data_IF_762946661020
#
_entry.id   IF_762946661020
#
_cell.length_a   1.000
_cell.length_b   1.000
_cell.length_c   1.000
_cell.angle_alpha   90.00
_cell.angle_beta   90.00
_cell.angle_gamma   90.00
#
_symmetry.space_group_name_H-M   'P 1'
#
loop_
_entity.id
_entity.type
_entity.pdbx_description
1 polymer ?
#
# COMPACT_ATOMS: atom_id res chain seq x y z
N UNK A 1 17.35 12.22 -26.87
CA UNK A 1 16.66 12.72 -25.84
C UNK A 1 15.39 11.27 -26.05
N UNK A 2 15.17 10.80 -25.22
CA UNK A 2 13.93 9.75 -25.27
C UNK A 2 12.70 10.35 -25.80
N UNK A 3 11.70 9.99 -25.59
CA UNK A 3 10.79 10.52 -26.62
C UNK A 3 9.43 10.20 -25.08
N UNK A 4 8.29 11.24 -24.61
CA UNK A 4 7.78 11.09 -23.29
C UNK A 4 6.93 9.35 -23.00
N UNK A 5 6.91 8.55 -24.28
CA UNK A 5 6.49 7.08 -24.39
C UNK A 5 6.90 6.26 -23.55
N UNK A 6 7.76 6.40 -22.77
CA UNK A 6 8.59 5.22 -22.16
C UNK A 6 8.54 5.09 -20.64
N UNK A 7 7.89 5.97 -19.91
CA UNK A 7 7.14 5.88 -18.28
C UNK A 7 6.09 5.08 -17.99
N UNK A 8 4.88 5.11 -18.85
CA UNK A 8 3.79 4.18 -18.81
C UNK A 8 3.56 2.67 -18.96
N UNK A 9 3.67 1.84 -18.11
CA UNK A 9 3.47 0.56 -18.14
C UNK A 9 2.70 -0.12 -20.14
N UNK A 10 3.10 -0.70 -20.19
CA UNK A 10 2.24 -1.29 -21.27
C UNK A 10 0.99 -2.03 -20.73
N UNK A 11 0.27 -2.54 -21.74
CA UNK A 11 -1.10 -3.31 -21.65
C UNK A 11 0.03 -4.69 -21.05
N UNK A 12 0.45 -5.47 -21.42
CA UNK A 12 1.06 -6.61 -20.55
C UNK A 12 1.70 -6.50 -19.28
N UNK A 13 2.69 -5.56 -18.62
CA UNK A 13 3.16 -4.74 -17.57
C UNK A 13 1.75 -4.63 -16.93
N UNK A 14 0.97 -3.76 -17.04
CA UNK A 14 -0.27 -3.43 -16.07
C UNK A 14 -1.31 -4.58 -16.01
N UNK A 15 -1.40 -5.61 -16.61
CA UNK A 15 -1.64 -6.89 -16.17
C UNK A 15 -1.00 -7.63 -15.48
N UNK A 16 -0.25 -7.48 -15.30
CA UNK A 16 0.72 -8.59 -14.34
C UNK A 16 1.20 -7.16 -13.05
N UNK A 17 1.07 -6.26 -13.02
CA UNK A 17 0.86 -5.20 -12.08
C UNK A 17 -0.50 -5.09 -11.20
N UNK A 18 -1.29 -6.01 -12.38
CA UNK A 18 -2.48 -5.97 -12.08
C UNK A 18 -3.24 -7.21 -10.95
N UNK A 19 -2.40 -8.23 -11.40
CA UNK A 19 -2.02 -9.54 -10.85
C UNK A 19 -1.42 -9.85 -9.12
N UNK A 20 -0.43 -8.34 -9.36
CA UNK A 20 0.18 -8.42 -8.07
C UNK A 20 0.00 -7.39 -7.14
N UNK A 21 -1.04 -7.10 -7.75
CA UNK A 21 -2.38 -6.02 -6.23
C UNK A 21 -3.20 -7.35 -6.19
N UNK A 22 -3.91 -7.95 -7.19
CA UNK A 22 -4.67 -9.05 -6.29
C UNK A 22 -3.85 -9.77 -5.42
N UNK A 23 -3.05 -10.22 -5.80
CA UNK A 23 -2.40 -11.17 -4.53
C UNK A 23 -1.87 -10.18 -3.41
N UNK A 24 -1.22 -9.07 -3.48
CA UNK A 24 -1.66 -8.03 -1.88
C UNK A 24 -3.47 -8.03 -0.95
N UNK A 25 -3.75 -8.08 -2.08
CA UNK A 25 -5.30 -7.81 -2.26
C UNK A 25 -5.91 -9.51 -1.07
N UNK A 26 -5.31 -10.44 -1.70
CA UNK A 26 -5.64 -11.96 -1.12
C UNK A 26 -5.22 -11.90 -0.08
N UNK A 27 -3.61 -11.74 0.02
CA UNK A 27 -2.82 -11.73 1.44
C UNK A 27 -3.72 -10.83 2.51
N UNK A 28 -3.79 -9.47 2.26
CA UNK A 28 -4.22 -8.80 3.40
C UNK A 28 -5.41 -8.99 3.80
N UNK A 29 -6.40 -9.36 2.98
CA UNK A 29 -7.97 -9.86 3.48
C UNK A 29 -7.36 -11.28 4.42
N UNK A 30 -7.00 -11.98 3.81
CA UNK A 30 -6.43 -13.70 4.64
C UNK A 30 -6.08 -12.94 5.90
N UNK A 31 -4.78 -11.98 6.13
CA UNK A 31 -4.47 -11.72 7.47
C UNK A 31 -5.52 -11.03 8.62
N UNK A 32 -6.45 -10.05 7.99
CA UNK A 32 -7.37 -9.58 8.90
C UNK A 32 -8.02 -10.85 8.82
N UNK A 33 -8.59 -11.81 8.52
CA UNK A 33 -9.73 -12.72 8.76
C UNK A 33 -9.07 -13.16 10.21
N UNK A 34 -7.83 -13.46 10.19
CA UNK A 34 -6.90 -14.43 11.06
C UNK A 34 -6.87 -13.73 12.01
N UNK A 35 -6.63 -12.36 12.07
CA UNK A 35 -6.09 -11.52 13.14
C UNK A 35 -7.64 -10.99 13.99
N UNK A 36 -8.25 -10.55 12.84
CA UNK A 36 -9.55 -9.81 13.13
C UNK A 36 -10.88 -10.89 14.40
N UNK A 37 -10.19 -11.85 14.26
CA UNK A 37 -10.92 -12.58 14.85
C UNK A 37 -10.97 -13.15 16.61
N UNK A 38 -9.31 -11.98 16.64
CA UNK A 38 -8.87 -12.03 17.99
C UNK A 38 -8.88 -10.40 18.47
N UNK A 39 -9.14 -9.52 17.84
CA UNK A 39 -9.47 -8.05 17.89
C UNK A 39 -10.92 -7.61 17.67
N UNK A 40 -11.97 -7.67 18.28
CA UNK A 40 -12.95 -6.89 18.11
C UNK A 40 -12.34 -5.08 18.06
N UNK A 41 -12.33 -4.80 17.02
CA UNK A 41 -11.76 -3.42 16.46
C UNK A 41 -12.95 -2.78 16.36
N UNK A 42 -12.68 -1.72 16.69
CA UNK A 42 -14.00 -0.54 16.76
C UNK A 42 -14.17 -0.43 15.38
N UNK A 43 -15.29 -0.52 14.41
CA UNK A 43 -16.03 -0.37 13.49
C UNK A 43 -15.78 1.44 12.99
N UNK A 44 -14.84 1.92 13.61
CA UNK A 44 -14.29 3.85 13.10
C UNK A 44 -13.01 3.34 12.03
N UNK A 45 -13.21 4.09 11.56
CA UNK A 45 -12.29 3.99 9.98
C UNK A 45 -10.59 4.51 10.81
N UNK A 46 -10.88 5.75 11.69
CA UNK A 46 -9.29 5.87 11.68
C UNK A 46 -8.67 5.07 12.69
N UNK A 47 -9.86 4.34 13.59
CA UNK A 47 -8.90 3.27 14.65
C UNK A 47 -8.82 2.05 13.94
N UNK A 48 -9.04 1.64 12.71
CA UNK A 48 -8.84 0.86 11.57
C UNK A 48 -7.65 1.28 11.17
N UNK A 49 -7.47 2.36 10.38
CA UNK A 49 -6.26 3.07 10.08
C UNK A 49 -5.22 2.96 10.85
N UNK A 50 -5.29 2.97 12.19
CA UNK A 50 -4.55 2.83 13.49
C UNK A 50 -4.18 1.42 13.32
N UNK A 51 -5.05 0.36 12.93
CA UNK A 51 -4.60 -1.04 13.42
C UNK A 51 -3.27 -1.58 11.95
N UNK A 52 -4.15 -0.56 11.28
CA UNK A 52 -3.34 -1.15 9.47
C UNK A 52 -1.56 -0.26 9.71
N UNK A 53 -1.60 0.99 10.08
CA UNK A 53 -0.20 1.67 10.26
C UNK A 53 0.71 0.83 11.51
N UNK A 54 -0.01 0.52 12.52
CA UNK A 54 0.75 -0.04 13.48
C UNK A 54 1.04 -1.61 13.22
N UNK A 55 -0.45 -2.73 13.95
CA UNK A 55 -0.23 -4.22 13.72
C UNK A 55 0.23 -4.63 12.53
N UNK A 56 -0.69 -4.23 11.69
CA UNK A 56 -0.81 -4.75 10.21
C UNK A 56 0.61 -4.77 9.61
N UNK A 57 0.75 -3.11 9.51
CA UNK A 57 2.50 -2.99 9.07
C UNK A 57 3.49 -3.41 9.86
N UNK A 58 3.98 -3.45 11.09
CA UNK A 58 4.97 -4.27 12.04
C UNK A 58 4.53 -5.65 11.78
N UNK A 59 3.67 -6.33 12.07
CA UNK A 59 3.51 -7.82 11.32
C UNK A 59 4.29 -7.81 9.89
N UNK A 60 4.25 -7.55 8.84
CA UNK A 60 4.50 -7.73 7.52
C UNK A 60 5.87 -7.34 7.36
N UNK A 61 6.41 -6.27 7.91
CA UNK A 61 7.76 -5.28 7.73
C UNK A 61 8.70 -5.11 8.51
N UNK A 62 7.87 -5.64 9.66
CA UNK A 62 8.98 -5.43 11.14
C UNK A 62 8.86 -4.29 11.28
N UNK A 63 7.94 -3.10 11.64
CA UNK A 63 8.31 -1.63 11.55
C UNK A 63 6.62 -1.04 11.51
N UNK A 64 6.30 -0.12 12.58
CA UNK A 64 5.04 0.45 11.98
C UNK A 64 4.95 1.43 10.91
N UNK A 65 4.31 2.05 10.07
CA UNK A 65 3.90 3.35 9.24
C UNK A 65 4.63 4.53 10.15
N UNK A 66 5.55 5.37 9.69
CA UNK A 66 5.53 5.97 10.27
C UNK A 66 5.28 7.85 10.49
N UNK A 67 4.15 7.57 9.67
CA UNK A 67 3.57 8.65 9.57
C UNK A 67 2.34 8.95 9.09
N UNK A 68 0.54 8.79 9.79
CA UNK A 68 -0.73 8.87 9.48
C UNK A 68 -1.17 9.99 9.02
N UNK A 69 -1.65 10.76 8.03
CA UNK A 69 -2.13 12.20 8.03
C UNK A 69 -3.66 11.50 7.53
N UNK A 70 -4.20 12.32 7.54
CA UNK A 70 -6.11 12.18 7.12
C UNK A 70 -6.84 13.67 7.27
N UNK A 71 -7.61 13.62 6.44
CA UNK A 71 -8.48 15.19 6.40
C UNK A 71 -9.91 15.25 6.91
N UNK A 72 -9.86 13.92 7.70
CA UNK A 72 -11.38 13.69 8.71
C UNK A 72 -12.38 13.74 7.42
N UNK A 73 -12.43 13.69 6.00
CA UNK A 73 -13.43 12.87 5.32
C UNK A 73 -12.81 11.92 4.43
N UNK A 74 -12.52 10.35 5.14
CA UNK A 74 -11.90 9.59 4.18
C UNK A 74 -11.20 9.46 3.52
N UNK A 75 -10.32 10.59 3.42
CA UNK A 75 -8.78 10.22 2.64
C UNK A 75 -7.78 10.28 3.77
N UNK A 76 -6.71 9.26 3.49
CA UNK A 76 -5.46 9.43 4.25
C UNK A 76 -3.97 9.55 3.70
N UNK A 77 -3.25 9.59 4.07
CA UNK A 77 -2.18 9.40 3.57
C UNK A 77 -0.84 8.96 4.72
N UNK A 78 -0.24 7.96 4.56
CA UNK A 78 0.36 6.56 5.07
C UNK A 78 2.01 6.53 4.39
N UNK A 79 2.70 7.24 5.42
CA UNK A 79 4.57 7.75 4.94
C UNK A 79 5.21 6.44 5.64
N UNK A 80 6.24 5.77 4.74
CA UNK A 80 7.21 5.10 5.23
C UNK A 80 8.01 5.16 4.15
N UNK A 81 9.12 5.84 5.41
CA UNK A 81 10.65 6.40 5.38
C UNK A 81 11.33 5.15 4.53
N UNK A 82 11.22 4.05 5.03
CA UNK A 82 12.20 3.05 4.72
C UNK A 82 11.59 2.09 4.71
N UNK A 83 10.96 1.68 3.37
CA UNK A 83 10.50 0.34 3.17
C UNK A 83 11.40 -0.93 2.28
N UNK A 84 12.18 -1.55 4.11
CA UNK A 84 13.22 -2.43 3.81
C UNK A 84 13.30 -3.13 2.66
N UNK A 85 11.89 -3.59 1.95
CA UNK A 85 11.65 -4.90 1.08
C UNK A 85 12.01 -4.39 -0.35
N UNK A 86 11.64 -3.03 -0.54
CA UNK A 86 12.34 -2.60 -1.86
C UNK A 86 13.91 -1.94 -1.56
N UNK A 87 14.85 -1.60 -0.54
CA UNK A 87 16.14 -1.34 -0.62
C UNK A 87 16.58 -1.94 -1.32
N UNK A 88 16.47 -3.26 -1.61
CA UNK A 88 16.99 -4.62 -2.03
C UNK A 88 17.25 -4.31 -3.64
N UNK A 89 16.02 -3.81 -4.17
CA UNK A 89 15.64 -3.51 -5.50
C UNK A 89 17.59 -2.87 -6.41
N UNK A 90 18.09 -3.76 -6.79
CA UNK A 90 19.52 -3.41 -7.61
C UNK A 90 19.33 -3.33 -8.94
N UNK A 91 19.66 -2.42 -9.72
CA UNK A 91 20.08 -1.76 -10.84
C UNK A 91 20.92 -0.35 -11.36
N UNK A 92 20.54 0.28 -11.99
CA UNK A 92 20.80 1.89 -11.69
C UNK A 92 19.42 2.52 -11.78
N UNK A 93 20.29 3.91 -11.02
CA UNK A 93 19.06 4.23 -10.19
C UNK A 93 17.36 4.66 -10.52
N UNK A 94 17.17 4.87 -11.70
CA UNK A 94 16.18 4.76 -12.65
C UNK A 94 15.54 4.01 -12.80
N UNK A 95 16.05 2.59 -13.74
CA UNK A 95 15.32 1.71 -13.35
C UNK A 95 15.16 0.95 -12.14
N UNK A 96 15.39 0.58 -11.08
CA UNK A 96 15.29 0.70 -9.17
C UNK A 96 14.04 1.85 -9.25
N UNK A 97 13.88 2.76 -9.58
CA UNK A 97 13.15 3.06 -9.13
C UNK A 97 12.24 3.25 -9.32
N UNK A 98 12.19 2.69 -10.91
CA UNK A 98 10.44 2.74 -11.71
C UNK A 98 10.04 1.16 -10.93
N UNK A 99 11.18 0.36 -10.59
CA UNK A 99 11.13 -1.05 -10.67
C UNK A 99 10.25 -0.73 -8.93
N UNK A 100 10.49 -0.06 -7.98
CA UNK A 100 10.44 -0.02 -6.60
C UNK A 100 8.87 0.65 -7.18
N UNK A 101 8.74 1.58 -7.69
CA UNK A 101 7.29 2.03 -7.75
C UNK A 101 6.15 1.56 -8.43
N UNK A 102 6.69 0.38 -9.50
CA UNK A 102 5.55 -0.74 -9.94
C UNK A 102 5.60 -1.70 -8.50
N UNK A 103 6.39 -2.18 -8.17
CA UNK A 103 6.11 -2.81 -6.93
C UNK A 103 5.54 -2.88 -5.65
N UNK A 104 5.37 -1.23 -5.66
CA UNK A 104 4.24 -0.66 -4.39
C UNK A 104 2.83 -0.97 -4.99
N UNK A 105 2.52 -1.72 -6.01
CA UNK A 105 0.78 -2.54 -6.22
C UNK A 105 0.58 -3.56 -4.99
N UNK A 106 1.94 -4.29 -5.20
CA UNK A 106 1.54 -5.25 -3.41
C UNK A 106 1.06 -4.63 -2.59
N UNK A 107 2.08 -3.89 -1.99
CA UNK A 107 0.96 -3.37 -0.87
C UNK A 107 0.23 -2.65 -0.68
N UNK A 108 -0.27 -2.08 -1.70
CA UNK A 108 -1.38 -1.15 -2.20
C UNK A 108 -2.84 -2.23 -2.03
N UNK A 109 -1.87 -3.62 -3.05
CA UNK A 109 -3.17 -4.09 -2.52
C UNK A 109 -3.39 -4.76 -1.07
N UNK A 110 -1.92 -5.16 -0.33
CA UNK A 110 -2.14 -5.78 0.91
C UNK A 110 -3.46 -4.86 1.78
N UNK A 111 -2.94 -3.55 1.87
CA UNK A 111 -3.84 -2.22 2.56
C UNK A 111 -5.19 -2.30 2.20
N UNK A 112 -5.68 -2.46 0.98
CA UNK A 112 -7.31 -2.83 -0.15
C UNK A 112 -7.61 -3.71 0.25
N UNK A 113 -7.10 -5.10 0.80
CA UNK A 113 -7.44 -6.28 1.32
C UNK A 113 -7.94 -6.75 2.57
N UNK A 114 -6.95 -5.75 3.67
CA UNK A 114 -7.10 -5.59 4.96
C UNK A 114 -8.65 -4.75 5.21
N UNK A 115 -8.26 -3.70 4.74
CA UNK A 115 -9.77 -2.30 4.46
C UNK A 115 -11.14 -3.08 4.23
N UNK A 116 -10.93 -3.75 3.09
CA UNK A 116 -12.09 -4.88 2.23
C UNK A 116 -12.93 -6.19 3.46
N UNK A 117 -11.68 -6.43 4.14
CA UNK A 117 -12.17 -7.48 5.21
C UNK A 117 -13.02 -7.03 6.37
N UNK A 118 -12.23 -5.85 6.63
CA UNK A 118 -12.65 -4.93 7.67
C UNK A 118 -13.75 -4.25 7.72
N UNK A 119 -15.00 -4.61 6.56
CA UNK A 119 -15.42 -3.32 5.85
C UNK A 119 -15.55 -1.77 5.18
N UNK A 120 -14.26 -2.42 4.96
CA UNK A 120 -14.43 -0.15 4.55
C UNK A 120 -13.63 -0.39 2.88
N UNK A 121 -14.33 -0.19 2.22
CA UNK A 121 -14.34 -0.64 0.54
C UNK A 121 -13.43 0.93 0.54
N UNK A 122 -12.12 0.72 -0.25
CA UNK A 122 -11.06 1.66 -0.20
C UNK A 122 -10.08 1.73 -1.63
N UNK A 123 -9.77 2.90 -1.68
CA UNK A 123 -9.02 2.90 -3.49
C UNK A 123 -7.63 3.04 -3.03
N UNK A 124 -6.34 2.62 -3.39
CA UNK A 124 -4.80 2.77 -2.61
C UNK A 124 -4.31 2.87 -3.96
N UNK A 125 -3.28 3.92 -3.91
CA UNK A 125 -2.50 4.14 -4.56
C UNK A 125 -1.14 4.49 -3.91
N UNK A 126 0.14 4.45 -4.37
CA UNK A 126 1.01 4.66 -4.07
C UNK A 126 2.85 5.42 -4.70
N UNK A 127 3.45 6.15 -4.23
CA UNK A 127 4.35 7.02 -4.89
C UNK A 127 5.52 6.77 -4.38
N UNK A 128 6.76 6.74 -4.91
CA UNK A 128 8.12 6.52 -4.36
C UNK A 128 8.41 8.39 -4.21
N UNK A 129 8.48 8.87 -3.34
CA UNK A 129 9.19 10.06 -3.21
C UNK A 129 10.47 10.54 -3.62
N UNK A 130 11.13 11.51 -3.81
CA UNK A 130 12.50 11.90 -4.62
C UNK A 130 13.71 11.28 -3.44
N UNK A 131 12.69 11.77 -1.73
CA UNK A 131 13.86 10.78 -0.67
C UNK A 131 14.20 9.22 -0.27
N UNK A 132 13.51 8.47 -1.62
CA UNK A 132 12.89 7.05 -1.19
C UNK A 132 12.08 6.89 -0.37
N UNK A 133 11.28 7.34 0.75
CA UNK A 133 10.28 7.24 1.04
C UNK A 133 8.98 6.79 0.06
N UNK A 134 8.36 6.31 1.00
CA UNK A 134 6.99 5.59 -0.07
C UNK A 134 6.08 6.21 0.43
N UNK A 135 4.70 6.87 -0.11
CA UNK A 135 3.83 7.35 0.12
C UNK A 135 2.31 6.58 -0.05
N UNK A 136 1.37 5.75 0.49
CA UNK A 136 0.22 5.25 0.62
C UNK A 136 -0.93 6.53 0.33
N UNK A 137 -1.59 6.34 -0.82
CA UNK A 137 -2.64 7.56 -0.24
C UNK A 137 -4.09 6.62 -0.69
N UNK A 138 -4.88 6.64 0.32
CA UNK A 138 -6.03 5.76 0.69
C UNK A 138 -7.19 6.51 1.10
N UNK A 139 -8.22 6.29 0.27
CA UNK A 139 -9.32 6.91 -0.38
C UNK A 139 -10.25 5.95 0.24
N UNK A 140 -10.93 6.24 1.13
CA UNK A 140 -11.99 5.40 1.89
C UNK A 140 -13.66 5.76 0.48
N UNK A 141 -14.72 5.01 0.55
CA UNK A 141 -15.45 5.36 0.12
C UNK A 141 -16.45 5.35 0.68
N UNK A 142 -17.31 6.54 0.71
CA UNK A 142 -17.96 7.24 1.95
C UNK A 142 -19.51 6.98 1.08
N UNK A 143 -20.50 6.05 1.70
CA UNK A 143 -21.63 5.70 1.43
C UNK A 143 -22.62 7.28 1.01
#
# INVERSE_FOLDING_TARGET
GASPSSLAPDAGEEWVLGKIDQLGFTVGSRFVERVGQQRALAHEQLEVMKFICKDFWHELFGKPIDKLQTNHRGVFVLKDSDLRWLSRVSGNEESAYQLRARLLRFPCGLIRGALDSLGFTATVTADVEPSGSTAFHVKVATE
#
